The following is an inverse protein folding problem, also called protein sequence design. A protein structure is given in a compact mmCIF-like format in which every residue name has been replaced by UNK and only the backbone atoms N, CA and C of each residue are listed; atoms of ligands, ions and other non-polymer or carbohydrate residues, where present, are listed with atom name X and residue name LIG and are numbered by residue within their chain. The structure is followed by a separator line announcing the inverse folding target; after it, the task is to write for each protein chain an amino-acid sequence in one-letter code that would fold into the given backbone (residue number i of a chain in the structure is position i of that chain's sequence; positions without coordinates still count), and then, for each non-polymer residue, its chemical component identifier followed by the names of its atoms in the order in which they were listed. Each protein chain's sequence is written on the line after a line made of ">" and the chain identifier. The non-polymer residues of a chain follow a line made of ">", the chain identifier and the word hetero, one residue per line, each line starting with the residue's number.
data_IF_331481951712
#
_entry.id   IF_331481951712
#
_cell.length_a   1.000
_cell.length_b   1.000
_cell.length_c   1.000
_cell.angle_alpha   90.00
_cell.angle_beta   90.00
_cell.angle_gamma   90.00
#
_symmetry.space_group_name_H-M   'P 1'
#
loop_
_entity.id
_entity.type
_entity.pdbx_description
1 polymer ?
#
# COMPACT_ATOMS: atom_id res chain seq x y z
N UNK A 1 -5.95 -21.91 2.33
CA UNK A 1 -6.36 -20.54 2.47
C UNK A 1 -5.36 -19.52 2.09
N UNK A 2 -4.12 -19.77 1.93
CA UNK A 2 -3.18 -19.84 1.62
C UNK A 2 -2.32 -19.19 0.30
N UNK A 3 -3.01 -20.83 -0.47
CA UNK A 3 -2.33 -21.06 -1.58
C UNK A 3 -3.20 -20.14 -2.83
N UNK A 4 -4.11 -19.02 -2.24
CA UNK A 4 -5.10 -18.15 -3.24
C UNK A 4 -4.01 -16.67 -3.42
N UNK A 5 -3.07 -16.63 -2.70
CA UNK A 5 -2.35 -15.64 -2.12
C UNK A 5 -0.80 -15.41 -3.26
N UNK A 6 -0.57 -16.35 -3.47
CA UNK A 6 0.80 -16.17 -3.78
C UNK A 6 1.06 -16.25 -5.48
N UNK A 7 -0.70 -16.19 -6.38
CA UNK A 7 0.06 -15.18 -7.79
C UNK A 7 -0.59 -13.39 -7.59
N UNK A 8 -0.33 -12.96 -6.77
CA UNK A 8 -0.07 -11.43 -6.67
C UNK A 8 0.92 -10.83 -6.01
N UNK A 9 1.75 -11.42 -5.31
CA UNK A 9 2.99 -10.78 -4.77
C UNK A 9 4.13 -10.62 -5.24
N UNK A 10 3.77 -10.25 -6.70
CA UNK A 10 5.47 -10.07 -7.10
C UNK A 10 6.16 -8.59 -6.43
N UNK A 11 7.12 -9.18 -5.24
CA UNK A 11 7.71 -7.96 -5.01
C UNK A 11 7.26 -7.42 -3.30
N UNK A 12 7.05 -8.31 -1.99
CA UNK A 12 7.00 -7.45 -1.14
C UNK A 12 8.44 -6.87 -0.69
N UNK A 13 8.45 -5.65 -0.83
CA UNK A 13 9.42 -4.32 -0.61
C UNK A 13 9.06 -4.23 0.73
N UNK A 14 10.53 -4.53 1.96
CA UNK A 14 10.16 -4.31 3.30
C UNK A 14 11.06 -3.26 3.40
N UNK A 15 10.49 -1.76 2.96
CA UNK A 15 11.41 -0.67 3.17
C UNK A 15 11.90 -0.26 4.59
N UNK A 16 12.69 -1.04 5.32
CA UNK A 16 12.60 -0.78 6.81
C UNK A 16 14.32 -0.93 7.60
N UNK A 17 14.95 -0.55 6.55
CA UNK A 17 16.47 -0.34 6.87
C UNK A 17 17.09 0.78 5.69
N UNK A 18 18.31 1.07 6.09
CA UNK A 18 18.71 1.84 4.51
C UNK A 18 18.98 1.13 3.11
N UNK A 19 18.55 -0.44 3.07
CA UNK A 19 19.04 -1.27 2.67
C UNK A 19 17.80 -2.18 2.49
N UNK A 20 17.02 -2.00 0.92
CA UNK A 20 15.44 -3.20 0.77
C UNK A 20 15.95 -4.43 0.45
N UNK A 21 15.02 -5.35 0.95
CA UNK A 21 14.98 -6.59 0.64
C UNK A 21 13.55 -7.35 -0.34
N UNK A 22 13.46 -7.93 -1.22
CA UNK A 22 12.45 -8.04 -1.78
C UNK A 22 12.50 -10.10 -1.53
N UNK A 23 11.16 -10.69 -1.66
CA UNK A 23 10.93 -12.10 -1.84
C UNK A 23 9.77 -12.06 -2.94
N UNK A 24 10.28 -13.45 -4.16
CA UNK A 24 8.92 -13.97 -4.39
C UNK A 24 8.90 -15.64 -3.68
N UNK A 25 7.81 -15.75 -3.51
CA UNK A 25 7.75 -16.92 -3.61
C UNK A 25 6.80 -17.75 -4.14
N UNK A 26 7.26 -19.00 -5.19
CA UNK A 26 6.74 -19.60 -5.72
C UNK A 26 6.25 -21.02 -5.49
N UNK A 27 4.86 -20.86 -5.91
CA UNK A 27 4.05 -22.23 -5.78
C UNK A 27 4.03 -23.01 -6.44
N UNK A 28 3.75 -24.63 -6.45
CA UNK A 28 4.24 -25.53 -6.88
C UNK A 28 3.75 -25.61 -8.17
N UNK A 29 2.86 -25.29 -9.02
CA UNK A 29 3.13 -24.65 -10.13
C UNK A 29 3.86 -23.91 -11.59
N UNK A 30 4.74 -23.23 -10.79
CA UNK A 30 5.98 -22.74 -11.36
C UNK A 30 7.51 -22.95 -10.61
N UNK A 31 7.71 -24.01 -9.83
CA UNK A 31 8.39 -23.46 -8.67
C UNK A 31 9.74 -24.56 -9.31
N UNK A 32 9.49 -25.14 -10.45
CA UNK A 32 11.04 -25.80 -11.59
C UNK A 32 10.98 -25.30 -12.38
N UNK A 33 10.62 -24.19 -12.85
CA UNK A 33 10.50 -23.36 -14.06
C UNK A 33 11.69 -22.39 -14.07
N UNK A 34 12.45 -21.98 -12.98
CA UNK A 34 13.36 -21.37 -12.75
C UNK A 34 14.50 -22.06 -12.36
N UNK A 35 15.67 -22.74 -13.27
CA UNK A 35 16.50 -23.31 -12.96
C UNK A 35 17.68 -23.25 -12.57
N UNK A 36 19.02 -23.75 -12.23
CA UNK A 36 20.52 -23.00 -11.93
C UNK A 36 20.67 -21.68 -12.35
N UNK A 37 21.28 -20.50 -12.36
CA UNK A 37 21.75 -19.92 -13.09
C UNK A 37 20.37 -18.64 -13.80
N UNK A 38 19.58 -19.12 -13.55
CA UNK A 38 18.21 -18.14 -14.67
C UNK A 38 17.86 -17.41 -14.32
N UNK A 39 18.55 -16.98 -12.55
CA UNK A 39 18.23 -15.76 -12.10
C UNK A 39 19.05 -15.46 -10.82
N UNK A 40 19.54 -14.26 -10.79
CA UNK A 40 20.79 -14.06 -9.78
C UNK A 40 20.76 -12.61 -9.12
N UNK A 41 21.04 -12.25 -7.78
CA UNK A 41 21.48 -11.29 -7.73
C UNK A 41 22.21 -10.91 -6.63
N UNK A 42 23.42 -9.46 -7.01
CA UNK A 42 24.36 -9.46 -6.51
C UNK A 42 24.24 -8.98 -4.59
N UNK A 43 23.22 -8.52 -4.37
CA UNK A 43 22.72 -8.37 -3.05
C UNK A 43 21.48 -9.01 -2.45
N UNK A 44 21.41 -10.14 -2.83
CA UNK A 44 20.32 -11.54 -2.36
C UNK A 44 20.75 -11.86 -1.43
N UNK A 45 19.92 -12.49 -0.39
CA UNK A 45 20.59 -12.75 1.27
C UNK A 45 21.65 -12.18 1.81
N UNK A 46 21.23 -10.62 1.47
CA UNK A 46 22.04 -10.33 2.56
C UNK A 46 21.53 -9.94 4.16
N UNK A 47 22.24 -10.93 5.14
CA UNK A 47 22.46 -11.34 6.45
C UNK A 47 21.61 -9.62 6.92
N UNK A 48 21.64 -8.72 6.69
CA UNK A 48 21.62 -7.23 7.86
C UNK A 48 19.64 -7.57 6.84
N UNK A 49 19.96 -7.45 5.59
CA UNK A 49 18.51 -7.17 4.96
C UNK A 49 17.74 -8.41 5.36
N UNK A 50 18.29 -9.77 5.60
CA UNK A 50 17.18 -10.92 5.80
C UNK A 50 16.51 -10.72 7.61
N UNK A 51 17.54 -10.39 8.02
CA UNK A 51 17.72 -10.38 9.53
C UNK A 51 16.22 -8.77 10.03
N UNK A 52 16.15 -7.81 9.45
CA UNK A 52 15.32 -6.82 9.16
C UNK A 52 14.17 -7.84 8.48
N UNK A 53 13.96 -8.11 7.99
CA UNK A 53 13.26 -8.66 6.69
C UNK A 53 12.36 -9.67 7.95
N UNK A 54 13.10 -10.35 9.01
CA UNK A 54 12.35 -11.84 9.73
C UNK A 54 11.63 -10.90 10.87
N UNK A 55 12.24 -9.74 11.11
CA UNK A 55 12.08 -8.72 12.39
C UNK A 55 10.53 -8.35 12.06
N UNK A 56 10.42 -7.42 11.19
CA UNK A 56 9.25 -7.56 10.50
C UNK A 56 8.14 -8.50 10.42
N UNK A 57 8.20 -9.38 9.28
CA UNK A 57 7.18 -10.61 9.50
C UNK A 57 6.67 -11.24 10.89
N UNK A 58 7.90 -11.02 11.75
CA UNK A 58 7.21 -11.49 12.94
C UNK A 58 6.41 -10.77 13.89
N UNK A 59 6.24 -9.53 13.21
CA UNK A 59 5.38 -8.56 13.91
C UNK A 59 3.86 -8.44 13.25
N UNK A 60 3.60 -8.98 11.79
CA UNK A 60 2.60 -9.20 11.28
C UNK A 60 1.69 -10.20 11.80
N UNK A 61 0.90 -10.12 12.73
CA UNK A 61 0.19 -11.14 13.52
C UNK A 61 -1.03 -10.73 13.17
N UNK A 62 -2.28 -11.55 13.15
CA UNK A 62 -3.29 -11.79 12.64
C UNK A 62 -4.21 -10.93 13.42
N UNK A 63 -3.38 -9.95 14.85
CA UNK A 63 -4.06 -8.96 15.48
C UNK A 63 -4.00 -7.60 14.41
N UNK A 64 -2.34 -7.65 14.25
CA UNK A 64 -2.11 -6.55 13.68
C UNK A 64 -2.83 -6.17 12.25
N UNK A 65 -2.78 -7.66 11.36
CA UNK A 65 -3.18 -7.25 10.41
C UNK A 65 -4.98 -7.20 10.11
N UNK A 66 -5.83 -7.39 11.48
CA UNK A 66 -7.10 -7.25 12.13
C UNK A 66 -7.43 -5.59 11.80
N UNK A 67 -6.66 -5.08 12.57
CA UNK A 67 -6.40 -3.14 12.32
C UNK A 67 -5.92 -3.23 11.32
N UNK A 68 -4.96 -3.63 10.17
CA UNK A 68 -5.08 -2.94 9.02
C UNK A 68 -6.14 -2.70 7.87
N UNK A 69 -6.98 -4.31 8.13
CA UNK A 69 -8.46 -4.11 7.41
C UNK A 69 -9.53 -3.21 8.05
N UNK A 70 -9.23 -3.13 9.39
CA UNK A 70 -10.13 -1.68 10.06
C UNK A 70 -10.09 -0.49 9.23
N UNK A 71 -8.44 -0.37 9.34
CA UNK A 71 -8.17 1.19 8.82
C UNK A 71 -8.50 0.94 7.10
N UNK A 72 -8.43 0.24 6.49
CA UNK A 72 -9.29 -0.36 5.12
C UNK A 72 -9.98 -0.30 4.95
N UNK A 73 -11.01 -1.23 5.72
CA UNK A 73 -12.75 -0.61 5.38
C UNK A 73 -12.99 0.83 5.84
N UNK A 74 -12.57 1.49 6.77
CA UNK A 74 -12.92 3.12 7.03
C UNK A 74 -12.60 3.70 5.66
N UNK A 75 -11.49 3.53 5.14
CA UNK A 75 -11.32 4.54 4.10
C UNK A 75 -11.96 4.45 2.94
N UNK A 76 -12.29 3.08 2.78
CA UNK A 76 -13.18 2.48 1.50
C UNK A 76 -15.10 2.71 1.95
N UNK A 77 -15.05 2.89 3.23
CA UNK A 77 -16.34 3.50 3.17
C UNK A 77 -16.38 5.01 3.84
N UNK A 78 -15.44 5.70 4.15
CA UNK A 78 -15.67 7.03 3.55
C UNK A 78 -15.49 7.95 2.41
N UNK A 79 -14.99 7.37 1.34
CA UNK A 79 -14.43 7.89 -0.24
C UNK A 79 -15.43 7.02 -0.75
N UNK A 80 -16.12 6.11 -0.94
CA UNK A 80 -16.17 5.15 -2.06
C UNK A 80 -17.79 5.88 -1.84
N UNK A 81 -18.18 6.98 -3.66
CA UNK A 81 -19.77 7.21 -3.67
C UNK A 81 -19.43 8.62 -2.87
N UNK A 82 -18.30 9.38 -2.29
CA UNK A 82 -18.75 10.44 -1.78
C UNK A 82 -18.35 11.69 -2.89
N UNK A 83 -18.55 12.56 -2.43
CA UNK A 83 -18.93 14.13 -3.94
C UNK A 83 -17.50 14.50 -4.57
N UNK A 84 -17.54 14.64 -5.25
CA UNK A 84 -15.99 14.78 -6.20
C UNK A 84 -14.91 13.89 -5.94
N UNK A 85 -15.39 12.28 -6.13
CA UNK A 85 -14.98 10.72 -5.96
C UNK A 85 -15.70 10.17 -6.56
N UNK A 86 -14.99 9.64 -8.52
CA UNK A 86 -15.12 8.70 -8.64
C UNK A 86 -15.67 7.06 -8.60
N UNK A 87 -14.22 6.95 -8.50
CA UNK A 87 -13.81 5.27 -7.82
C UNK A 87 -13.19 5.12 -6.72
N UNK A 88 -13.27 4.40 -5.69
CA UNK A 88 -12.08 3.85 -4.90
C UNK A 88 -11.57 2.48 -5.43
N UNK A 89 -9.99 2.22 -5.29
CA UNK A 89 -9.71 1.04 -5.85
C UNK A 89 -8.20 0.82 -5.07
N UNK A 90 -7.82 -0.73 -4.65
CA UNK A 90 -6.87 -1.56 -3.71
C UNK A 90 -6.93 -2.42 -2.91
N UNK A 91 -6.34 -2.73 -2.13
CA UNK A 91 -6.09 -3.51 -1.47
C UNK A 91 -5.42 -3.11 -0.39
N UNK A 92 -6.19 -3.47 0.90
CA UNK A 92 -5.03 -3.19 2.83
C UNK A 92 -5.28 -1.37 2.62
N UNK A 93 -3.98 -1.11 2.96
CA UNK A 93 -3.60 0.60 2.96
C UNK A 93 -3.15 0.83 1.45
N UNK A 94 -2.98 -0.02 0.48
CA UNK A 94 -2.36 0.81 -1.00
C UNK A 94 -3.71 0.45 -1.87
N UNK A 95 -4.60 2.25 -1.78
CA UNK A 95 -5.17 2.64 -2.34
C UNK A 95 -5.02 3.70 -3.20
N UNK A 96 -5.93 3.38 -4.42
CA UNK A 96 -6.15 4.38 -5.33
C UNK A 96 -7.36 5.22 -5.78
N UNK A 97 -7.40 5.88 -5.06
CA UNK A 97 -8.45 7.17 -5.35
C UNK A 97 -8.77 7.81 -6.58
N UNK A 98 -9.94 8.11 -7.53
CA UNK A 98 -9.64 8.17 -8.70
C UNK A 98 -10.87 9.88 -8.21
N UNK A 99 -10.54 11.26 -8.33
CA UNK A 99 -11.25 12.38 -7.94
C UNK A 99 -12.02 12.60 -9.61
N UNK A 100 -13.25 13.39 -9.47
CA UNK A 100 -13.21 14.56 -10.85
C UNK A 100 -12.57 14.98 -11.33
N UNK A 101 -11.97 15.84 -10.15
CA UNK A 101 -10.82 16.97 -10.44
C UNK A 101 -9.74 16.04 -10.96
N UNK A 102 -8.45 17.33 -11.37
CA UNK A 102 -7.23 16.35 -11.70
C UNK A 102 -6.73 16.02 -10.64
N UNK A 103 -5.98 14.59 -10.35
CA UNK A 103 -5.04 14.44 -9.38
C UNK A 103 -3.99 15.09 -9.04
N UNK A 104 -3.62 15.65 -9.84
CA UNK A 104 -2.78 16.89 -9.60
C UNK A 104 -2.90 18.30 -9.11
N UNK A 105 -4.21 18.41 -8.65
CA UNK A 105 -4.83 19.45 -8.01
C UNK A 105 -4.91 18.98 -6.89
N UNK A 106 -5.91 18.06 -6.79
CA UNK A 106 -6.19 17.36 -5.32
C UNK A 106 -4.79 17.19 -4.29
N UNK A 107 -4.04 16.69 -5.17
CA UNK A 107 -2.84 16.64 -4.38
C UNK A 107 -2.34 17.48 -3.76
N UNK A 108 -2.28 18.76 -4.61
CA UNK A 108 -1.51 19.88 -4.26
C UNK A 108 -2.49 20.75 -3.50
N UNK A 109 -3.84 20.35 -3.13
CA UNK A 109 -4.58 21.10 -2.12
C UNK A 109 -4.19 20.24 -0.75
N UNK A 110 -4.75 18.84 -1.21
CA UNK A 110 -4.10 17.96 0.23
C UNK A 110 -2.82 18.47 0.90
N UNK A 111 -1.67 18.53 0.02
CA UNK A 111 -0.44 19.46 0.63
C UNK A 111 -0.83 20.47 1.54
N UNK A 112 -1.42 21.26 0.91
CA UNK A 112 -1.74 22.72 1.76
C UNK A 112 -2.27 22.66 2.77
N UNK A 113 -2.89 21.48 2.89
CA UNK A 113 -3.84 21.15 4.28
C UNK A 113 -2.93 19.93 5.46
N UNK A 114 -1.34 19.70 4.88
CA UNK A 114 -1.18 19.42 6.15
C UNK A 114 -1.05 17.44 5.11
N UNK A 115 -1.50 16.97 4.28
CA UNK A 115 -1.71 15.48 3.81
C UNK A 115 -0.62 15.60 2.62
N UNK A 116 0.44 14.82 2.89
CA UNK A 116 1.20 14.14 1.41
C UNK A 116 0.20 13.11 1.08
N UNK A 117 0.29 13.08 0.10
CA UNK A 117 0.26 11.83 -0.63
C UNK A 117 0.52 12.04 -2.67
N UNK A 118 0.21 11.22 -3.55
CA UNK A 118 0.95 11.33 -4.37
C UNK A 118 -0.05 11.28 -5.68
N UNK A 119 0.27 11.46 -6.41
CA UNK A 119 -0.28 11.00 -7.83
C UNK A 119 0.10 9.55 -8.18
N UNK A 120 -0.93 8.55 -9.28
CA UNK A 120 -0.74 7.63 -9.71
C UNK A 120 -1.82 7.94 -11.03
N UNK A 121 -1.17 8.28 -11.62
CA UNK A 121 -1.40 8.45 -13.20
C UNK A 121 -2.93 9.24 -12.86
N UNK A 122 -4.17 9.42 -12.99
CA UNK A 122 -5.26 9.75 -12.73
C UNK A 122 -6.10 9.87 -11.22
N UNK A 123 -5.40 9.29 -10.40
CA UNK A 123 -5.52 9.02 -9.05
C UNK A 123 -4.27 9.38 -8.47
N UNK A 124 -5.44 9.88 -7.09
CA UNK A 124 -4.51 10.22 -5.77
C UNK A 124 -4.25 8.54 -5.27
N UNK A 125 -2.83 8.05 -4.87
CA UNK A 125 -2.59 7.22 -4.44
C UNK A 125 -2.23 7.21 -3.05
N UNK A 126 -2.94 6.72 -1.49
CA UNK A 126 -2.58 6.36 -0.79
C UNK A 126 -1.82 4.98 -0.41
N UNK A 127 -0.43 5.45 0.24
CA UNK A 127 0.24 4.23 0.84
C UNK A 127 0.71 4.33 2.41
N UNK A 128 0.00 4.77 3.19
CA UNK A 128 0.42 5.15 4.89
C UNK A 128 0.82 3.95 5.19
N UNK A 129 2.02 4.35 5.86
CA UNK A 129 2.67 2.98 7.08
C UNK A 129 1.45 2.06 8.01
N UNK A 130 1.64 0.82 7.73
CA UNK A 130 0.47 -0.39 8.35
C UNK A 130 -0.02 0.13 10.06
N UNK A 131 0.99 0.80 10.48
CA UNK A 131 1.05 0.75 11.77
C UNK A 131 0.69 2.62 11.89
N UNK A 132 -0.18 3.45 10.64
CA UNK A 132 -0.63 4.80 11.31
C UNK A 132 -2.00 4.91 12.30
N UNK A 133 -1.84 5.46 13.08
CA UNK A 133 -2.27 6.02 13.92
C UNK A 133 -4.08 6.30 13.24
N UNK A 134 -4.82 5.75 13.48
CA UNK A 134 -6.46 5.57 13.62
C UNK A 134 -6.48 7.49 13.03
N UNK A 135 -6.18 8.38 14.12
CA UNK A 135 -6.51 9.80 13.90
C UNK A 135 -6.10 10.03 13.07
N UNK A 136 -4.94 9.92 12.71
CA UNK A 136 -3.77 10.84 11.35
C UNK A 136 -4.74 10.16 10.38
N UNK A 137 -5.34 9.04 10.05
CA UNK A 137 -5.34 8.57 9.15
C UNK A 137 -7.20 8.92 8.56
N UNK A 138 -7.76 9.14 9.82
CA UNK A 138 -9.04 9.57 9.45
C UNK A 138 -9.23 11.26 9.51
N UNK A 139 -7.49 12.06 9.66
CA UNK A 139 -7.61 13.31 9.33
C UNK A 139 -7.33 13.22 7.48
N UNK A 140 -6.56 12.18 7.08
CA UNK A 140 -6.11 12.47 6.05
C UNK A 140 -7.02 12.36 5.14
N UNK A 141 -7.90 11.03 5.16
CA UNK A 141 -9.03 10.41 4.51
C UNK A 141 -10.15 11.98 4.64
N UNK A 142 -10.32 12.56 5.39
CA UNK A 142 -11.46 13.60 5.65
C UNK A 142 -11.25 14.75 4.90
N UNK A 143 -9.31 14.87 5.17
CA UNK A 143 -8.75 16.08 4.14
C UNK A 143 -9.24 15.98 2.58
N UNK A 144 -9.10 14.57 2.06
CA UNK A 144 -8.94 13.97 0.41
C UNK A 144 -10.50 13.88 0.69
N UNK A 145 -11.33 13.69 1.02
CA UNK A 145 -13.13 14.11 1.12
C UNK A 145 -13.37 15.16 0.41
N UNK A 146 -13.02 15.71 1.46
CA UNK A 146 -13.33 17.84 1.65
C UNK A 146 -12.73 18.27 -0.03
N UNK A 147 -11.35 18.16 -0.18
CA UNK A 147 -10.71 18.57 -1.37
C UNK A 147 -11.52 18.43 -2.63
N UNK A 148 -11.73 16.79 -2.46
CA UNK A 148 -12.69 16.53 -3.85
C UNK A 148 -13.88 16.87 -4.09
N UNK A 149 -14.32 17.08 -2.65
CA UNK A 149 -16.15 17.99 -2.97
C UNK A 149 -15.71 19.00 -3.67
N UNK A 150 -14.92 20.02 -3.27
CA UNK A 150 -14.23 21.20 -3.00
C UNK A 150 -14.22 21.36 -4.91
N UNK A 151 -13.39 20.75 -5.09
CA UNK A 151 -12.82 20.65 -6.68
C UNK A 151 -13.62 19.78 -7.56
N UNK A 152 -14.81 19.25 -7.31
CA UNK A 152 -15.80 18.74 -8.22
C UNK A 152 -17.04 19.67 -9.07
#
# INVERSE_FOLDING_TARGET
>A
MLQNFVSLLSGFQVALAPENIGACLLGEKVQSVLGFGDHGSTYGGNPVCCAGGVSIIGRLTDDFLAEVQKKSAYVFQTLTGAPGIESVTGLGLMIGVKPVAPAAEVVKSCMERGVLCLTAKNKVRLLPALNIPMEDLKFAVETIRTVAAELA
#
